data_IF_747756171353
#
_entry.id   IF_747756171353
#
_cell.length_a   1.000
_cell.length_b   1.000
_cell.length_c   1.000
_cell.angle_alpha   90.00
_cell.angle_beta   90.00
_cell.angle_gamma   90.00
#
_symmetry.space_group_name_H-M   'P 1'
#
loop_
_entity.id
_entity.type
_entity.pdbx_description
1 polymer ?
#
# COMPACT_ATOMS: atom_id res chain seq x y z
N UNK A 1 -19.50 28.68 13.42
CA UNK A 1 -18.51 27.63 12.74
C UNK A 1 -17.30 28.38 12.52
N UNK A 2 -16.20 26.92 13.17
CA UNK A 2 -14.53 27.39 13.09
C UNK A 2 -13.86 27.46 11.14
N UNK A 3 -13.03 28.13 11.17
CA UNK A 3 -12.57 28.73 10.16
C UNK A 3 -11.40 27.73 9.90
N UNK A 4 -11.46 27.23 8.57
CA UNK A 4 -10.10 26.34 8.35
C UNK A 4 -9.21 27.12 7.56
N UNK A 5 -8.05 27.06 8.23
CA UNK A 5 -6.99 27.60 7.98
C UNK A 5 -5.91 26.53 6.81
N UNK A 6 -5.06 27.33 5.62
CA UNK A 6 -4.59 26.76 4.79
C UNK A 6 -3.35 26.90 5.76
N UNK A 7 -2.56 25.34 5.77
CA UNK A 7 -1.50 25.53 5.94
C UNK A 7 -0.49 24.77 5.02
N UNK A 8 0.61 25.29 4.60
CA UNK A 8 1.41 25.50 3.35
C UNK A 8 2.04 24.25 3.37
N UNK A 9 2.15 23.50 4.18
CA UNK A 9 2.88 22.13 4.60
C UNK A 9 1.56 20.56 4.19
N UNK A 10 0.41 21.21 4.12
CA UNK A 10 -0.17 20.13 4.09
C UNK A 10 -1.51 20.38 3.41
N UNK A 11 -1.22 19.71 2.13
CA UNK A 11 -2.60 20.42 0.95
C UNK A 11 -3.74 19.93 1.66
N UNK A 12 -3.54 18.90 2.26
CA UNK A 12 -5.30 18.37 3.02
C UNK A 12 -6.42 19.40 3.94
N UNK A 13 -5.35 20.66 4.19
CA UNK A 13 -6.13 21.65 4.70
C UNK A 13 -6.48 22.78 3.44
N UNK A 14 -5.09 22.81 2.70
CA UNK A 14 -5.87 23.20 1.32
C UNK A 14 -7.04 23.04 1.06
N UNK A 15 -7.18 21.99 0.97
CA UNK A 15 -8.79 21.29 0.02
C UNK A 15 -9.83 21.34 0.99
N UNK A 16 -9.48 21.11 2.35
CA UNK A 16 -10.85 21.06 3.36
C UNK A 16 -11.22 23.23 3.26
N UNK A 17 -10.52 23.99 3.12
CA UNK A 17 -10.36 25.73 3.66
C UNK A 17 -11.49 25.69 1.92
N UNK A 18 -10.62 25.24 1.13
CA UNK A 18 -11.36 25.29 -0.36
C UNK A 18 -12.92 24.92 -0.54
N UNK A 19 -13.01 23.75 0.07
CA UNK A 19 -14.18 23.01 0.14
C UNK A 19 -15.13 23.78 1.07
N UNK A 20 -14.62 24.22 2.42
CA UNK A 20 -15.51 25.21 3.20
C UNK A 20 -15.86 26.66 2.49
N UNK A 21 -15.14 27.16 1.66
CA UNK A 21 -15.53 28.45 1.02
C UNK A 21 -16.53 28.23 0.06
N UNK A 22 -16.43 27.09 -0.76
CA UNK A 22 -17.33 26.86 -1.90
C UNK A 22 -18.98 26.56 -0.94
N UNK A 23 -18.80 25.56 -0.18
CA UNK A 23 -19.70 25.32 0.93
C UNK A 23 -20.74 26.86 1.14
N UNK A 24 -20.27 28.23 1.36
CA UNK A 24 -20.33 29.15 2.06
C UNK A 24 -20.68 30.50 0.88
N UNK A 25 -20.58 29.89 -0.74
CA UNK A 25 -20.61 30.68 -1.76
C UNK A 25 -21.91 31.83 -2.20
N UNK A 26 -22.92 31.36 -1.50
CA UNK A 26 -24.01 32.35 -1.76
C UNK A 26 -23.44 33.90 -0.35
N UNK A 27 -23.72 33.12 0.46
CA UNK A 27 -23.30 34.00 1.78
C UNK A 27 -22.22 34.70 1.52
N UNK A 28 -21.24 34.31 1.17
CA UNK A 28 -19.79 34.98 0.61
C UNK A 28 -20.36 36.04 0.01
N UNK A 29 -21.04 35.69 -1.61
CA UNK A 29 -21.42 36.77 -2.31
C UNK A 29 -22.24 38.21 -2.10
N UNK A 30 -23.68 37.21 -1.31
CA UNK A 30 -24.23 38.43 -0.59
C UNK A 30 -23.65 39.35 0.58
N UNK A 31 -22.73 38.59 1.18
CA UNK A 31 -21.81 39.76 2.11
C UNK A 31 -21.05 40.82 1.16
N UNK A 32 -20.12 40.55 0.21
CA UNK A 32 -19.11 40.90 -0.02
C UNK A 32 -20.13 42.45 -0.99
N UNK A 33 -21.58 42.15 -1.62
CA UNK A 33 -22.00 42.59 -2.03
C UNK A 33 -22.64 43.74 -1.29
N UNK A 34 -23.13 43.47 -0.03
CA UNK A 34 -23.65 44.27 0.76
C UNK A 34 -22.54 45.39 1.43
N UNK A 35 -20.94 44.86 1.13
CA UNK A 35 -20.16 45.60 2.27
C UNK A 35 -18.75 46.48 1.17
N UNK A 36 -18.91 47.59 0.86
CA UNK A 36 -18.31 48.03 -0.17
C UNK A 36 -17.16 48.08 -0.17
N UNK A 37 -16.49 48.18 1.76
CA UNK A 37 -15.10 47.70 1.44
C UNK A 37 -14.41 46.25 1.22
N UNK A 38 -15.54 45.57 0.87
CA UNK A 38 -14.65 44.03 0.79
C UNK A 38 -15.03 44.09 -1.09
N UNK A 39 -15.62 45.00 -2.02
CA UNK A 39 -15.59 44.88 -3.23
C UNK A 39 -14.69 44.47 -3.92
N UNK A 40 -13.26 44.72 -3.96
CA UNK A 40 -12.26 44.45 -4.66
C UNK A 40 -12.01 42.63 -4.28
N UNK A 41 -12.94 41.74 -3.31
CA UNK A 41 -12.64 40.54 -3.11
C UNK A 41 -14.17 39.57 -3.65
N UNK A 42 -14.45 40.83 -4.52
CA UNK A 42 -15.67 40.38 -5.64
C UNK A 42 -15.37 38.93 -6.55
N UNK A 43 -15.32 37.91 -6.63
CA UNK A 43 -14.84 36.97 -7.46
C UNK A 43 -15.98 36.90 -8.43
N UNK A 44 -15.61 36.65 -9.79
CA UNK A 44 -16.24 36.37 -10.81
C UNK A 44 -16.56 34.98 -10.78
N UNK A 45 -17.78 34.49 -11.82
CA UNK A 45 -18.01 33.02 -12.49
C UNK A 45 -16.68 32.29 -12.53
N UNK A 46 -16.32 32.59 -13.52
CA UNK A 46 -14.56 31.88 -13.81
C UNK A 46 -13.76 31.70 -12.57
N UNK A 47 -13.60 32.19 -11.65
CA UNK A 47 -12.64 31.82 -10.27
C UNK A 47 -13.80 31.28 -9.92
N UNK A 48 -14.43 31.47 -9.46
CA UNK A 48 -15.61 29.93 -8.73
C UNK A 48 -15.17 28.81 -9.32
N UNK A 49 -15.36 28.77 -10.77
CA UNK A 49 -15.40 27.78 -11.40
C UNK A 49 -14.12 26.81 -11.30
N UNK A 50 -13.14 27.80 -11.63
CA UNK A 50 -11.29 27.53 -11.01
C UNK A 50 -11.15 26.73 -9.64
N UNK A 51 -11.71 27.47 -8.79
CA UNK A 51 -11.65 27.31 -7.58
C UNK A 51 -11.95 25.77 -7.02
N UNK A 52 -13.51 25.78 -7.82
CA UNK A 52 -14.43 24.47 -7.46
C UNK A 52 -13.37 23.44 -8.67
N UNK A 53 -12.85 23.54 -9.60
CA UNK A 53 -12.13 22.38 -10.32
C UNK A 53 -10.57 22.01 -9.04
N UNK A 54 -9.91 22.77 -8.55
CA UNK A 54 -9.16 23.10 -8.29
C UNK A 54 -9.43 22.33 -6.61
N UNK A 55 -10.60 22.74 -6.47
CA UNK A 55 -11.40 21.46 -5.16
C UNK A 55 -11.19 20.18 -5.45
N UNK A 56 -12.02 19.97 -6.54
CA UNK A 56 -12.22 18.61 -6.92
C UNK A 56 -10.88 17.98 -7.31
N UNK A 57 -9.97 17.91 -7.74
CA UNK A 57 -8.53 17.84 -8.06
C UNK A 57 -8.05 17.20 -6.72
N UNK A 58 -8.00 18.20 -5.79
CA UNK A 58 -6.87 18.03 -4.44
C UNK A 58 -8.03 16.94 -3.50
N UNK A 59 -9.43 16.46 -3.75
CA UNK A 59 -10.08 15.46 -3.08
C UNK A 59 -8.94 14.08 -3.33
N UNK A 60 -8.79 13.70 -4.21
CA UNK A 60 -8.02 12.40 -4.80
C UNK A 60 -6.83 12.05 -3.94
N UNK A 61 -5.81 13.13 -3.80
CA UNK A 61 -4.92 13.21 -3.01
C UNK A 61 -5.72 13.37 -1.33
N UNK A 62 -6.47 13.91 -1.35
CA UNK A 62 -6.85 13.79 0.71
C UNK A 62 -7.24 12.42 0.61
N UNK A 63 -8.06 11.77 -0.17
CA UNK A 63 -8.35 10.55 0.46
C UNK A 63 -7.20 9.86 0.40
N UNK A 64 -5.94 9.84 -0.56
CA UNK A 64 -4.78 8.73 -0.51
C UNK A 64 -4.03 9.31 0.97
N UNK A 65 -4.07 10.35 1.48
CA UNK A 65 -2.92 10.58 2.25
C UNK A 65 -4.04 10.32 3.62
N UNK A 66 -5.02 10.78 3.60
CA UNK A 66 -5.91 9.76 4.71
C UNK A 66 -6.02 8.23 4.76
N UNK A 67 -5.79 7.56 3.39
CA UNK A 67 -5.61 5.75 3.70
C UNK A 67 -4.42 5.55 3.90
N UNK A 68 -3.51 6.39 3.13
CA UNK A 68 -1.92 6.48 3.78
C UNK A 68 -1.51 6.37 5.39
N UNK A 69 -2.22 7.36 5.77
CA UNK A 69 -1.71 8.00 7.43
C UNK A 69 -2.69 7.15 8.24
N UNK A 70 -3.57 5.58 7.52
CA UNK A 70 -4.16 4.76 8.55
C UNK A 70 -3.24 4.05 9.40
N UNK A 71 -3.34 3.56 10.88
CA UNK A 71 -2.36 2.83 11.69
C UNK A 71 -3.22 1.34 12.06
N UNK A 72 -4.53 0.97 11.62
CA UNK A 72 -5.03 0.34 11.90
C UNK A 72 -4.35 -0.90 11.03
N UNK A 73 -3.78 -0.87 9.79
CA UNK A 73 -3.44 -1.46 8.69
C UNK A 73 -1.60 -1.37 8.12
N UNK A 74 -0.79 -1.97 7.88
CA UNK A 74 0.32 -1.95 7.09
C UNK A 74 -0.21 -1.47 5.45
N UNK A 75 -0.05 -0.20 5.17
CA UNK A 75 -0.22 0.41 4.28
C UNK A 75 1.44 0.57 3.19
N UNK A 76 2.54 -0.05 3.72
CA UNK A 76 3.69 -0.57 2.56
C UNK A 76 2.80 -1.06 1.37
N UNK A 77 2.60 -2.00 1.13
CA UNK A 77 2.19 -3.05 0.10
C UNK A 77 1.06 -2.30 -0.62
N UNK A 78 0.74 -1.24 -0.24
CA UNK A 78 -0.26 -0.67 -1.43
C UNK A 78 -0.18 0.85 -1.96
N UNK A 79 1.65 1.03 -1.26
CA UNK A 79 2.17 2.62 -1.66
C UNK A 79 2.05 2.92 -3.12
N UNK A 80 2.75 1.78 -4.00
CA UNK A 80 2.44 1.81 -5.45
C UNK A 80 1.21 2.44 -5.97
N UNK A 81 0.56 0.99 -5.51
CA UNK A 81 -0.81 1.29 -5.91
C UNK A 81 -1.98 2.65 -5.85
N UNK A 82 -1.43 3.46 -4.60
CA UNK A 82 -1.95 5.22 -4.62
C UNK A 82 -1.41 5.74 -4.80
N UNK A 83 -0.05 5.65 -5.16
CA UNK A 83 0.76 6.35 -6.35
C UNK A 83 0.04 6.19 -7.94
N UNK A 84 0.36 5.25 -7.75
CA UNK A 84 -0.69 5.24 -9.60
C UNK A 84 -1.75 5.75 -10.06
N UNK A 85 -2.69 5.34 -8.91
CA UNK A 85 -3.99 5.69 -8.87
C UNK A 85 -4.12 7.35 -8.90
N UNK A 86 -3.09 8.08 -8.44
CA UNK A 86 -3.28 9.03 -8.12
C UNK A 86 -2.57 9.96 -9.74
N UNK A 87 -2.06 9.43 -9.93
CA UNK A 87 -1.35 9.41 -11.55
C UNK A 87 -2.74 9.61 -12.66
N UNK A 88 -2.97 8.44 -12.67
CA UNK A 88 -4.16 8.00 -13.29
C UNK A 88 -5.31 9.03 -13.36
N UNK A 89 -5.42 9.47 -11.94
CA UNK A 89 -6.21 10.32 -11.43
C UNK A 89 -6.06 11.61 -11.78
N UNK A 90 -4.93 12.26 -12.12
CA UNK A 90 -4.79 13.60 -12.55
C UNK A 90 -4.35 13.39 -14.03
N UNK A 91 -4.15 12.33 -14.60
CA UNK A 91 -4.15 11.93 -15.93
C UNK A 91 -5.78 12.32 -16.99
N UNK A 92 -6.34 11.18 -15.81
CA UNK A 92 -7.92 11.64 -16.46
C UNK A 92 -8.05 12.66 -16.32
N UNK A 93 -8.08 13.77 -15.00
CA UNK A 93 -8.59 15.08 -14.85
C UNK A 93 -8.04 15.81 -16.37
N UNK A 94 -6.51 15.97 -16.62
CA UNK A 94 -6.15 16.95 -17.52
C UNK A 94 -6.67 16.46 -18.62
N UNK A 95 -7.07 15.21 -19.20
CA UNK A 95 -7.84 14.64 -20.32
C UNK A 95 -9.17 15.14 -20.50
N UNK A 96 -9.81 15.48 -19.27
CA UNK A 96 -11.28 15.87 -18.99
C UNK A 96 -11.45 17.63 -19.37
N UNK A 97 -10.24 18.34 -19.21
CA UNK A 97 -10.44 19.66 -18.89
C UNK A 97 -10.59 20.23 -20.42
N UNK A 98 -11.47 20.90 -20.22
CA UNK A 98 -12.36 21.91 -21.51
C UNK A 98 -10.90 22.51 -22.09
N UNK A 99 -10.92 23.66 -23.52
CA UNK A 99 -10.51 23.96 -23.93
C UNK A 99 -10.21 25.25 -23.86
N UNK A 100 -11.60 25.74 -22.60
CA UNK A 100 -11.92 26.95 -21.95
C UNK A 100 -10.93 27.16 -20.74
N UNK A 101 -10.55 25.80 -20.43
CA UNK A 101 -9.61 26.18 -19.14
C UNK A 101 -8.75 26.74 -18.92
N UNK A 102 -8.21 27.45 -17.96
CA UNK A 102 -6.97 28.54 -17.66
C UNK A 102 -5.59 27.86 -18.37
N UNK A 103 -4.62 27.90 -18.87
CA UNK A 103 -3.69 27.16 -19.06
C UNK A 103 -2.62 27.29 -17.99
N UNK A 104 -3.04 27.85 -17.17
CA UNK A 104 -2.21 27.92 -15.89
C UNK A 104 -2.29 26.80 -15.36
N UNK A 105 -3.74 26.20 -15.41
CA UNK A 105 -4.14 25.42 -14.51
C UNK A 105 -3.97 24.00 -14.95
N UNK A 106 -4.29 23.57 -16.41
CA UNK A 106 -3.13 22.26 -16.95
C UNK A 106 -1.94 22.24 -16.67
N UNK A 107 -1.16 23.46 -16.68
CA UNK A 107 0.26 23.13 -16.41
C UNK A 107 0.45 22.91 -14.94
N UNK A 108 -0.23 23.58 -13.78
CA UNK A 108 0.21 22.94 -12.51
C UNK A 108 -0.10 21.88 -12.25
N UNK A 109 -1.56 20.62 -13.04
CA UNK A 109 -1.45 19.18 -13.05
C UNK A 109 -0.53 18.72 -13.23
N UNK A 110 -0.39 18.98 -14.82
CA UNK A 110 1.00 18.54 -15.29
C UNK A 110 2.30 18.60 -14.34
N UNK A 111 2.44 19.81 -13.78
CA UNK A 111 3.58 19.41 -12.72
C UNK A 111 3.34 18.78 -11.76
N UNK A 112 1.73 18.57 -11.29
CA UNK A 112 1.52 17.77 -10.07
C UNK A 112 1.89 16.25 -10.52
N UNK A 113 1.52 15.84 -11.76
CA UNK A 113 1.93 14.65 -12.36
C UNK A 113 3.22 14.46 -12.10
N UNK A 114 4.07 14.96 -13.02
CA UNK A 114 5.20 14.76 -12.64
C UNK A 114 6.39 14.89 -11.49
N UNK A 115 5.54 15.59 -10.33
CA UNK A 115 6.43 15.53 -9.27
C UNK A 115 5.52 14.38 -8.47
N UNK A 116 4.64 13.80 -8.44
CA UNK A 116 4.23 12.55 -7.97
C UNK A 116 4.85 11.48 -8.61
N UNK A 117 5.35 11.46 -9.98
CA UNK A 117 6.58 10.68 -10.59
C UNK A 117 7.73 10.40 -10.02
N UNK A 118 8.14 11.64 -9.93
CA UNK A 118 9.41 11.68 -9.20
C UNK A 118 9.61 11.23 -8.11
N UNK A 119 8.76 11.22 -7.02
CA UNK A 119 8.36 10.51 -5.70
C UNK A 119 8.10 8.87 -6.18
N UNK A 120 7.25 8.45 -7.19
CA UNK A 120 7.55 7.32 -7.20
C UNK A 120 8.49 6.11 -7.06
N UNK A 121 9.80 6.85 -8.12
CA UNK A 121 11.11 6.43 -8.09
C UNK A 121 11.68 6.70 -6.86
N UNK A 122 11.60 7.72 -6.15
CA UNK A 122 11.84 7.54 -4.27
C UNK A 122 11.41 6.65 -3.67
N UNK A 123 10.48 6.01 -3.69
CA UNK A 123 9.82 4.99 -2.89
C UNK A 123 10.98 3.71 -3.19
N UNK A 124 10.97 3.63 -4.74
CA UNK A 124 12.29 2.40 -5.02
C UNK A 124 13.47 2.43 -4.44
N UNK A 125 13.99 3.64 -3.82
CA UNK A 125 15.02 3.27 -3.29
C UNK A 125 15.50 2.65 -1.90
N UNK A 126 14.13 2.23 -1.49
CA UNK A 126 14.34 0.92 -1.21
C UNK A 126 13.62 -0.16 -1.38
N UNK A 127 13.84 -1.55 -1.22
CA UNK A 127 13.56 -2.84 -1.88
C UNK A 127 11.96 -3.01 -1.28
N UNK A 128 12.11 -2.13 -0.03
CA UNK A 128 10.88 -3.03 1.05
C UNK A 128 9.76 -2.69 0.30
N UNK A 129 9.09 -1.14 -0.09
CA UNK A 129 8.07 -0.65 -0.85
C UNK A 129 7.46 -1.90 -1.91
N UNK A 130 8.61 -2.73 -2.51
CA UNK A 130 8.13 -3.47 -3.73
C UNK A 130 8.04 -4.98 -3.32
N UNK A 131 8.68 -5.41 -2.07
CA UNK A 131 8.69 -6.07 -1.53
C UNK A 131 7.61 -6.74 -0.84
N UNK A 132 6.97 -5.53 -0.18
CA UNK A 132 5.88 -5.56 0.59
C UNK A 132 4.51 -5.57 -0.27
N UNK A 133 4.91 -4.78 -1.20
CA UNK A 133 3.83 -5.25 -2.33
C UNK A 133 3.60 -6.81 -3.11
N UNK A 134 4.69 -7.31 -3.47
CA UNK A 134 5.15 -8.99 -3.78
C UNK A 134 4.62 -9.79 -2.80
N UNK A 135 4.69 -9.65 -1.26
CA UNK A 135 4.38 -10.09 0.03
C UNK A 135 2.39 -10.18 -0.17
N UNK A 136 2.02 -8.86 -0.71
CA UNK A 136 0.97 -9.01 -0.76
C UNK A 136 -0.36 -10.07 -1.21
N UNK A 137 -1.05 -10.98 -0.74
CA UNK A 137 -1.89 -11.88 -1.99
C UNK A 137 -2.78 -11.03 -2.53
N UNK A 138 -3.19 -9.95 -1.74
CA UNK A 138 -4.48 -9.19 -2.46
C UNK A 138 -3.91 -8.34 -3.61
N UNK A 139 -2.63 -7.66 -3.98
CA UNK A 139 -2.11 -7.10 -5.13
C UNK A 139 -1.60 -8.21 -6.20
N UNK A 140 -0.97 -9.46 -5.89
CA UNK A 140 -0.62 -10.50 -6.80
C UNK A 140 0.90 -9.99 -7.67
N UNK A 141 1.87 -11.07 -7.43
CA UNK A 141 2.31 -10.45 -8.42
C UNK A 141 2.46 -10.51 -9.89
N UNK A 142 1.29 -11.16 -10.22
CA UNK A 142 0.92 -11.60 -11.56
C UNK A 142 -0.08 -10.27 -12.11
N UNK A 143 -0.76 -9.98 -11.23
CA UNK A 143 -2.07 -8.37 -11.38
C UNK A 143 -0.67 -7.70 -11.41
N UNK A 144 0.52 -7.07 -10.81
CA UNK A 144 1.59 -6.12 -11.08
C UNK A 144 2.08 -6.24 -12.13
N UNK A 145 2.29 -7.57 -12.72
CA UNK A 145 3.44 -7.62 -13.82
C UNK A 145 2.17 -7.32 -15.01
N UNK A 146 0.94 -7.39 -14.88
CA UNK A 146 -0.14 -7.10 -16.38
C UNK A 146 -0.06 -5.78 -15.80
N UNK A 147 0.17 -4.58 -14.60
CA UNK A 147 -0.04 -3.21 -15.12
C UNK A 147 1.18 -2.57 -15.33
N UNK A 148 2.33 -3.27 -15.11
CA UNK A 148 3.27 -3.00 -15.52
C UNK A 148 3.61 -2.91 -17.32
N UNK A 149 3.39 -3.70 -17.63
CA UNK A 149 2.82 -5.13 -19.13
C UNK A 149 3.81 -3.71 -20.12
N UNK A 150 2.95 -2.51 -20.58
CA UNK A 150 4.14 -1.96 -21.27
C UNK A 150 5.08 -0.82 -20.88
N UNK A 151 5.26 -0.70 -19.41
CA UNK A 151 6.45 -0.08 -18.70
C UNK A 151 7.89 -1.11 -18.76
N UNK A 152 8.68 -0.98 -19.72
CA UNK A 152 9.78 -1.70 -19.86
C UNK A 152 10.55 -1.64 -18.09
N UNK A 153 10.51 -0.42 -18.02
CA UNK A 153 11.45 -0.17 -16.73
C UNK A 153 11.17 -0.24 -15.57
N UNK A 154 9.44 -0.42 -15.29
CA UNK A 154 8.68 -0.85 -14.24
C UNK A 154 9.16 -2.20 -14.48
N UNK A 155 8.97 -3.05 -14.93
CA UNK A 155 8.69 -4.59 -15.38
C UNK A 155 10.04 -4.92 -14.83
N UNK A 156 11.12 -4.48 -15.43
CA UNK A 156 12.44 -5.18 -15.00
C UNK A 156 13.19 -4.82 -14.09
N UNK A 157 12.29 -3.75 -13.43
CA UNK A 157 12.63 -3.66 -11.84
C UNK A 157 11.77 -4.41 -11.11
N UNK A 158 10.45 -4.62 -11.55
CA UNK A 158 9.76 -5.49 -10.32
C UNK A 158 10.09 -6.75 -10.95
N UNK A 159 10.95 -7.51 -11.76
CA UNK A 159 11.37 -8.82 -11.63
C UNK A 159 12.94 -8.85 -11.44
N UNK A 160 14.13 -7.86 -11.10
CA UNK A 160 15.12 -7.66 -10.12
C UNK A 160 14.63 -7.56 -8.44
N UNK A 161 13.82 -6.74 -8.41
CA UNK A 161 12.86 -7.13 -7.27
C UNK A 161 12.48 -8.30 -6.41
N UNK A 162 11.86 -9.11 -7.42
CA UNK A 162 11.54 -10.35 -6.62
C UNK A 162 12.63 -11.16 -6.66
N UNK A 163 13.89 -11.11 -7.68
CA UNK A 163 15.23 -11.95 -7.14
C UNK A 163 15.81 -11.43 -6.38
N UNK A 164 15.73 -10.30 -5.48
CA UNK A 164 16.73 -9.96 -4.73
C UNK A 164 15.65 -10.48 -3.50
N UNK A 165 15.00 -10.09 -3.34
CA UNK A 165 13.74 -10.98 -2.64
C UNK A 165 14.07 -12.22 -2.15
N UNK A 166 14.37 -13.10 -3.12
CA UNK A 166 14.21 -14.35 -3.21
C UNK A 166 15.72 -14.54 -2.77
N UNK A 167 16.70 -14.11 -3.19
CA UNK A 167 18.01 -14.13 -2.48
C UNK A 167 17.96 -13.68 -1.31
N UNK A 168 17.54 -12.69 -0.49
CA UNK A 168 17.22 -12.63 1.03
C UNK A 168 16.62 -13.29 1.52
N UNK A 169 15.93 -14.15 0.74
CA UNK A 169 15.27 -15.24 1.86
C UNK A 169 15.89 -15.99 1.76
N UNK A 170 16.81 -16.68 0.77
CA UNK A 170 17.45 -17.76 0.99
C UNK A 170 18.73 -17.58 2.12
N UNK A 171 19.68 -16.31 1.59
CA UNK A 171 20.39 -15.82 2.57
C UNK A 171 20.09 -15.30 4.66
N UNK A 172 19.04 -15.26 4.47
CA UNK A 172 18.27 -14.98 5.82
C UNK A 172 17.65 -16.39 6.83
N UNK A 173 16.84 -17.28 5.64
CA UNK A 173 15.50 -17.78 6.34
C UNK A 173 16.24 -19.42 5.76
N UNK A 174 16.21 -19.75 4.57
CA UNK A 174 16.44 -20.97 3.76
C UNK A 174 17.33 -21.75 4.43
N UNK A 175 18.38 -21.41 4.72
CA UNK A 175 19.54 -22.49 5.34
C UNK A 175 19.42 -22.44 6.68
N UNK A 176 18.30 -22.46 7.39
CA UNK A 176 18.42 -23.02 9.11
C UNK A 176 17.55 -24.07 9.47
N UNK A 177 17.54 -24.86 9.69
CA UNK A 177 16.60 -25.45 10.48
C UNK A 177 15.45 -24.50 11.25
N UNK A 178 14.19 -25.38 10.76
CA UNK A 178 12.95 -23.99 10.93
C UNK A 178 13.07 -24.74 12.77
N UNK A 179 13.01 -25.45 13.14
CA UNK A 179 12.90 -26.32 14.68
C UNK A 179 13.82 -25.32 15.29
N UNK A 180 15.47 -24.78 15.09
CA UNK A 180 16.52 -24.63 15.70
C UNK A 180 16.46 -23.00 15.69
N UNK A 181 15.53 -22.19 14.27
CA UNK A 181 15.64 -21.15 14.39
C UNK A 181 14.23 -20.46 15.37
N UNK A 182 13.00 -21.16 16.00
CA UNK A 182 12.53 -20.88 16.92
C UNK A 182 12.42 -21.14 18.01
N UNK A 183 13.75 -22.12 18.33
CA UNK A 183 14.02 -22.29 19.56
C UNK A 183 15.18 -21.07 20.03
N UNK A 184 15.93 -20.65 18.81
CA UNK A 184 16.91 -19.58 19.04
C UNK A 184 16.16 -17.96 19.65
N UNK A 185 15.07 -18.11 18.50
CA UNK A 185 14.07 -16.92 18.85
C UNK A 185 12.56 -17.05 19.74
N UNK A 186 12.82 -18.42 20.97
CA UNK A 186 11.82 -18.34 21.96
C UNK A 186 11.49 -17.05 22.54
N UNK A 187 12.30 -16.92 22.85
CA UNK A 187 12.56 -15.20 24.28
C UNK A 187 11.79 -14.50 23.75
N UNK A 188 11.77 -14.41 21.81
CA UNK A 188 11.06 -12.79 21.48
C UNK A 188 9.51 -13.23 20.99
N UNK A 189 9.19 -14.27 20.75
CA UNK A 189 7.85 -14.91 20.77
C UNK A 189 7.70 -16.19 21.15
N UNK A 190 7.56 -16.13 22.48
CA UNK A 190 7.07 -17.22 23.22
C UNK A 190 6.12 -17.86 23.27
N UNK A 191 4.83 -17.37 22.26
CA UNK A 191 3.46 -18.25 22.23
C UNK A 191 3.53 -18.82 20.92
N UNK A 192 4.53 -18.32 20.01
CA UNK A 192 4.22 -18.88 18.46
C UNK A 192 5.41 -19.49 18.69
N UNK A 193 6.55 -19.35 19.32
CA UNK A 193 7.58 -21.48 19.65
C UNK A 193 6.62 -21.99 19.80
N UNK A 194 5.68 -22.42 20.50
CA UNK A 194 4.61 -23.33 21.03
C UNK A 194 4.16 -23.84 20.04
N UNK A 195 3.29 -22.80 19.74
CA UNK A 195 2.86 -23.33 18.25
C UNK A 195 3.56 -24.07 17.29
N UNK A 196 5.15 -23.53 16.68
CA UNK A 196 5.37 -23.68 15.93
C UNK A 196 6.26 -25.38 16.29
N UNK A 197 6.53 -25.83 17.39
CA UNK A 197 7.26 -26.83 17.98
C UNK A 197 5.73 -27.79 17.86
N UNK A 198 4.95 -27.98 18.20
CA UNK A 198 3.72 -28.48 17.84
C UNK A 198 3.60 -29.19 16.81
N UNK A 199 3.67 -28.17 15.44
CA UNK A 199 2.93 -28.77 13.92
C UNK A 199 4.28 -28.99 13.50
N UNK A 200 6.12 -28.67 13.62
CA UNK A 200 6.87 -28.35 12.80
C UNK A 200 7.14 -29.83 13.26
N UNK A 201 7.02 -30.59 14.51
CA UNK A 201 7.32 -31.88 14.93
C UNK A 201 6.43 -32.94 14.18
N UNK A 202 5.33 -32.38 13.21
CA UNK A 202 4.46 -33.73 12.96
C UNK A 202 5.38 -34.54 11.69
N UNK A 203 5.68 -35.60 12.05
CA UNK A 203 6.37 -36.36 10.74
C UNK A 203 5.51 -36.34 9.68
N UNK A 204 6.44 -35.78 8.24
CA UNK A 204 5.80 -35.72 7.41
C UNK A 204 5.30 -37.27 6.66
N UNK A 205 5.55 -38.13 6.88
CA UNK A 205 5.38 -40.23 6.61
C UNK A 205 5.02 -40.63 7.75
N UNK A 206 4.34 -41.83 8.30
CA UNK A 206 4.18 -42.58 8.99
C UNK A 206 5.08 -43.57 8.59
N UNK A 207 5.87 -43.57 7.80
CA UNK A 207 6.96 -44.78 7.35
C UNK A 207 7.72 -44.90 8.28
N UNK A 208 8.61 -44.01 8.81
CA UNK A 208 9.56 -43.83 10.12
C UNK A 208 8.90 -44.91 11.34
N UNK A 209 7.15 -44.87 11.73
CA UNK A 209 6.64 -45.57 12.10
C UNK A 209 6.74 -46.73 11.95
N UNK A 210 6.37 -47.03 10.38
CA UNK A 210 6.14 -48.62 9.70
C UNK A 210 6.97 -49.28 9.74
N UNK A 211 8.71 -48.74 10.00
CA UNK A 211 10.03 -49.16 9.62
C UNK A 211 10.43 -49.46 11.28
N UNK A 212 9.91 -49.25 11.71
CA UNK A 212 10.30 -49.69 13.47
C UNK A 212 9.10 -50.75 13.81
N UNK A 213 8.14 -50.96 13.51
CA UNK A 213 6.79 -51.81 13.59
C UNK A 213 7.47 -53.20 12.73
N UNK A 214 8.07 -52.67 11.19
CA UNK A 214 9.06 -53.98 10.51
C UNK A 214 10.19 -54.46 11.10
N UNK A 215 10.73 -53.90 12.15
CA UNK A 215 12.18 -54.08 12.36
C UNK A 215 12.02 -54.93 13.74
N UNK A 216 10.64 -54.50 14.30
CA UNK A 216 9.90 -55.02 15.93
C UNK A 216 9.71 -56.28 15.23
N UNK A 217 8.75 -56.76 13.71
CA UNK A 217 8.26 -58.77 13.86
C UNK A 217 9.70 -58.86 12.96
N UNK A 218 10.58 -58.53 12.62
CA UNK A 218 11.71 -59.17 13.08
C UNK A 218 12.63 -59.87 14.39
N UNK A 219 12.13 -58.99 15.51
CA UNK A 219 12.64 -59.10 16.76
C UNK A 219 11.57 -59.97 17.50
N UNK A 220 10.78 -60.40 16.83
CA UNK A 220 9.39 -60.75 17.57
C UNK A 220 9.45 -62.24 17.19
N UNK A 221 9.78 -63.34 17.47
CA UNK A 221 9.83 -64.59 16.57
C UNK A 221 8.41 -64.97 16.63
N UNK A 222 7.59 -65.31 15.50
CA UNK A 222 6.37 -66.15 15.24
C UNK A 222 6.37 -66.99 16.39
N UNK A 223 6.78 -67.33 17.13
CA UNK A 223 6.88 -68.74 18.16
C UNK A 223 5.69 -67.62 19.05
N UNK A 224 4.31 -67.21 19.34
CA UNK A 224 3.26 -66.87 20.18
C UNK A 224 3.97 -66.14 21.69
N UNK A 225 4.26 -65.07 21.95
CA UNK A 225 3.56 -64.64 22.49
C UNK A 225 2.85 -63.27 22.50
N UNK A 226 1.14 -63.89 22.97
CA UNK A 226 0.41 -62.65 23.34
C UNK A 226 0.50 -61.48 23.87
N UNK A 227 0.93 -60.60 24.02
CA UNK A 227 1.18 -59.35 24.83
C UNK A 227 0.22 -58.96 24.53
N UNK A 228 -1.04 -58.86 25.13
CA UNK A 228 -2.01 -58.06 25.39
C UNK A 228 -1.82 -56.68 25.92
N UNK A 229 -2.41 -55.80 25.30
CA UNK A 229 -2.23 -54.37 25.41
C UNK A 229 -3.01 -54.41 26.69
N UNK A 230 -2.50 -53.83 27.80
CA UNK A 230 -2.97 -53.30 29.12
C UNK A 230 -3.15 -52.02 29.13
#
# INVERSE_FOLDING_TARGET
>A
LMLILDVKTRWCSTHQMLRRFLDFRNVINVHVAANNDLAQYRLSANKWDAISLVTEWLKSFRSATTDMSSTKSSMLSSVHAVFRGLQDDLKTTVRALSESTPQVLKQELIAAHTKLSDYYYKSDASPYYTWATLLDQRISYTGLKNDFEFDYDLTEHLEESKQKLHAHFLKKYAGRDPLQWWYDNRKTFPNLFLLARDILCIPGSAVAVKRIFSSGRDMVPVRRANLSAL
#
